data_IF_646407723364
#
_entry.id   IF_646407723364
#
_cell.length_a   1.000
_cell.length_b   1.000
_cell.length_c   1.000
_cell.angle_alpha   90.00
_cell.angle_beta   90.00
_cell.angle_gamma   90.00
#
_symmetry.space_group_name_H-M   'P 1'
#
loop_
_entity.id
_entity.type
_entity.pdbx_description
1 polymer ?
#
# COMPACT_ATOMS: atom_id res chain seq x y z
N UNK A 1 -34.25 -7.28 37.87
CA UNK A 1 -33.75 -6.09 37.24
C UNK A 1 -32.68 -7.32 37.51
N UNK A 2 -31.86 -8.37 36.37
CA UNK A 2 -30.65 -8.93 36.92
C UNK A 2 -29.65 -7.75 36.54
N UNK A 3 -28.80 -7.73 37.48
CA UNK A 3 -27.51 -7.14 37.41
C UNK A 3 -26.97 -8.14 36.78
N UNK A 4 -25.39 -8.08 36.11
CA UNK A 4 -25.08 -8.82 35.94
C UNK A 4 -23.83 -9.48 36.54
N UNK A 5 -23.43 -10.68 36.34
CA UNK A 5 -22.50 -10.79 37.10
C UNK A 5 -20.93 -10.33 36.87
N UNK A 6 -20.64 -10.11 37.72
CA UNK A 6 -19.19 -9.68 38.12
C UNK A 6 -18.11 -10.50 37.11
N UNK A 7 -18.45 -11.62 37.12
CA UNK A 7 -17.72 -12.67 36.06
C UNK A 7 -17.62 -12.38 34.59
N UNK A 8 -18.80 -12.33 34.42
CA UNK A 8 -19.49 -11.72 32.64
C UNK A 8 -18.71 -10.18 32.17
N UNK A 9 -18.80 -9.18 33.36
CA UNK A 9 -18.29 -8.01 32.95
C UNK A 9 -16.69 -7.93 33.09
N UNK A 10 -16.00 -9.21 33.51
CA UNK A 10 -14.58 -9.32 33.60
C UNK A 10 -14.19 -9.65 32.38
N UNK A 11 -14.89 -10.79 31.65
CA UNK A 11 -14.50 -11.45 30.38
C UNK A 11 -14.91 -10.24 29.54
N UNK A 12 -15.94 -9.69 29.28
CA UNK A 12 -16.02 -8.68 28.16
C UNK A 12 -14.80 -7.62 28.59
N UNK A 13 -14.35 -7.02 29.34
CA UNK A 13 -13.37 -6.40 29.73
C UNK A 13 -12.19 -6.84 29.24
N UNK A 14 -11.48 -7.81 29.23
CA UNK A 14 -10.41 -8.88 29.03
C UNK A 14 -10.90 -8.63 27.70
N UNK A 15 -11.45 -9.12 26.58
CA UNK A 15 -11.34 -9.39 25.57
C UNK A 15 -11.17 -7.75 24.71
N UNK A 16 -11.97 -6.45 24.99
CA UNK A 16 -11.76 -5.19 24.42
C UNK A 16 -10.14 -4.90 24.86
N UNK A 17 -9.47 -5.33 26.06
CA UNK A 17 -8.03 -5.46 26.55
C UNK A 17 -7.41 -5.68 25.41
N UNK A 18 -7.64 -6.60 24.72
CA UNK A 18 -6.88 -7.41 24.20
C UNK A 18 -6.76 -6.90 22.94
N UNK A 19 -7.87 -6.51 21.91
CA UNK A 19 -8.14 -5.57 21.30
C UNK A 19 -7.16 -4.54 20.94
N UNK A 20 -7.26 -3.65 22.11
CA UNK A 20 -6.61 -2.46 22.53
C UNK A 20 -5.05 -2.56 22.56
N UNK A 21 -4.85 -3.65 23.29
CA UNK A 21 -3.18 -4.02 23.35
C UNK A 21 -2.84 -4.38 21.74
N UNK A 22 -3.69 -4.93 21.15
CA UNK A 22 -3.39 -5.64 19.98
C UNK A 22 -2.88 -4.29 18.88
N UNK A 23 -4.09 -3.04 18.97
CA UNK A 23 -4.02 -1.76 18.25
C UNK A 23 -2.34 -0.95 18.55
N UNK A 24 -2.33 -0.97 20.24
CA UNK A 24 -1.21 -0.35 20.86
C UNK A 24 0.07 -1.08 20.31
N UNK A 25 0.21 -2.24 20.38
CA UNK A 25 1.38 -3.20 19.33
C UNK A 25 1.69 -2.39 18.08
N UNK A 26 0.80 -2.68 17.14
CA UNK A 26 0.69 -2.17 15.66
C UNK A 26 1.15 -0.90 15.47
N UNK A 27 0.33 -0.11 16.61
CA UNK A 27 0.84 1.64 16.79
C UNK A 27 2.41 1.94 17.43
N UNK A 28 2.77 0.56 18.02
CA UNK A 28 4.66 1.15 18.46
C UNK A 28 4.36 1.56 19.97
N UNK A 29 2.84 1.76 20.49
CA UNK A 29 2.56 2.54 21.70
C UNK A 29 2.92 1.58 22.77
N UNK A 30 3.00 -0.40 22.68
CA UNK A 30 3.72 -0.89 23.97
C UNK A 30 4.94 -1.50 24.31
N UNK A 31 5.85 -0.52 23.74
CA UNK A 31 7.16 -0.89 24.39
C UNK A 31 7.16 -0.52 25.57
N UNK A 32 7.86 -1.06 26.48
CA UNK A 32 7.98 -0.66 27.95
C UNK A 32 8.97 -0.10 28.26
N UNK A 33 10.61 -0.40 27.18
CA UNK A 33 11.63 0.05 27.31
C UNK A 33 12.04 1.86 26.40
N UNK A 34 13.02 2.35 27.02
CA UNK A 34 12.86 3.95 26.15
C UNK A 34 12.62 4.37 24.85
N UNK A 35 12.94 3.26 23.72
CA UNK A 35 12.76 3.86 22.77
C UNK A 35 11.19 3.85 22.02
N UNK A 36 10.47 5.06 21.96
CA UNK A 36 8.96 4.74 21.25
C UNK A 36 9.43 4.28 19.61
N UNK A 37 9.38 2.62 19.38
CA UNK A 37 9.76 2.41 17.78
C UNK A 37 8.76 3.24 17.02
N UNK A 38 9.21 3.87 16.27
CA UNK A 38 8.63 4.22 14.97
C UNK A 38 7.85 3.42 14.03
N UNK A 39 6.24 4.07 14.40
CA UNK A 39 5.57 3.29 13.36
C UNK A 39 5.44 3.10 12.21
N UNK A 40 5.92 1.75 11.40
CA UNK A 40 6.16 1.40 10.27
C UNK A 40 5.31 2.48 9.20
N UNK A 41 5.54 3.24 7.98
CA UNK A 41 5.05 4.27 7.18
C UNK A 41 4.96 4.15 5.60
N UNK A 42 4.12 4.40 4.83
CA UNK A 42 3.60 3.59 3.17
C UNK A 42 3.85 2.16 3.55
N UNK A 43 4.65 1.40 2.72
CA UNK A 43 3.85 0.09 2.86
C UNK A 43 4.90 -0.59 3.57
N UNK A 44 5.70 -0.05 4.48
CA UNK A 44 5.86 -1.24 5.38
C UNK A 44 4.83 -1.46 6.19
N UNK A 45 4.16 0.02 6.51
CA UNK A 45 2.88 -0.28 7.40
C UNK A 45 1.97 -1.67 7.01
N UNK A 46 1.88 -1.52 5.57
CA UNK A 46 1.23 -2.58 5.03
C UNK A 46 1.32 -4.21 5.01
N UNK A 47 2.88 -4.19 5.28
CA UNK A 47 3.56 -5.55 4.99
C UNK A 47 4.06 -5.60 6.88
N UNK A 48 3.69 -4.68 7.56
CA UNK A 48 3.59 -4.87 9.41
C UNK A 48 2.18 -5.01 9.71
N UNK A 49 1.25 -5.14 9.26
CA UNK A 49 -0.59 -4.91 9.07
C UNK A 49 -0.36 -6.63 8.66
N UNK A 50 0.18 -7.02 7.33
CA UNK A 50 0.03 -8.48 6.92
C UNK A 50 0.54 -8.98 7.54
N UNK A 51 1.81 -9.49 7.58
CA UNK A 51 2.39 -10.43 8.95
C UNK A 51 1.64 -10.49 10.37
N UNK A 52 1.00 -8.99 10.91
CA UNK A 52 0.65 -8.80 11.95
C UNK A 52 -1.12 -9.99 12.01
N UNK A 53 -1.79 -10.13 10.80
CA UNK A 53 -2.96 -10.40 10.53
C UNK A 53 -2.56 -12.32 10.63
N UNK A 54 -1.34 -12.52 9.86
CA UNK A 54 -1.21 -14.01 10.24
C UNK A 54 -0.39 -14.58 11.64
N UNK A 55 -0.63 -13.71 12.13
CA UNK A 55 0.50 -13.71 13.89
C UNK A 55 -0.79 -14.11 15.02
N UNK A 56 -1.45 -13.74 14.66
CA UNK A 56 -2.74 -13.58 15.08
C UNK A 56 -3.82 -14.79 15.43
N UNK A 57 -3.73 -15.49 16.53
CA UNK A 57 -4.80 -16.78 16.67
C UNK A 57 -5.98 -16.82 16.91
N UNK A 58 -6.57 -15.49 17.39
CA UNK A 58 -7.77 -15.00 18.15
C UNK A 58 -8.98 -14.38 16.41
N UNK A 59 -10.04 -14.94 16.18
CA UNK A 59 -10.50 -14.48 15.04
C UNK A 59 -10.91 -13.04 15.31
N UNK A 60 -11.02 -12.20 16.61
CA UNK A 60 -11.43 -11.04 16.96
C UNK A 60 -10.38 -10.03 16.48
N UNK A 61 -8.95 -10.55 16.94
CA UNK A 61 -7.91 -9.63 16.51
C UNK A 61 -7.90 -9.67 14.87
N UNK A 62 -7.63 -11.14 13.98
CA UNK A 62 -8.03 -11.23 13.41
C UNK A 62 -8.79 -10.41 11.85
N UNK A 63 -10.17 -10.40 12.61
CA UNK A 63 -10.85 -9.47 12.26
C UNK A 63 -10.56 -7.86 12.18
N UNK A 64 -10.27 -7.27 12.96
CA UNK A 64 -9.77 -6.32 13.21
C UNK A 64 -8.56 -5.98 12.37
N UNK A 65 -7.82 -6.63 12.39
CA UNK A 65 -6.34 -6.44 11.33
C UNK A 65 -7.19 -6.35 9.64
N UNK A 66 -8.23 -7.47 9.11
CA UNK A 66 -8.53 -7.44 8.17
C UNK A 66 -9.07 -6.31 7.88
N UNK A 67 -10.02 -5.60 8.79
CA UNK A 67 -10.84 -4.19 8.29
C UNK A 67 -9.67 -2.89 8.50
N UNK A 68 -8.33 -3.47 8.93
CA UNK A 68 -7.69 -2.01 9.05
C UNK A 68 -7.19 -2.37 7.40
N UNK A 69 -7.02 -3.40 6.93
CA UNK A 69 -5.72 -3.62 5.54
C UNK A 69 -6.59 -3.34 4.75
N UNK A 70 -8.08 -3.55 5.12
CA UNK A 70 -9.09 -3.24 3.72
C UNK A 70 -8.84 -1.21 3.40
N UNK A 71 -9.38 -0.68 4.50
CA UNK A 71 -8.75 0.52 4.64
C UNK A 71 -7.32 0.72 4.35
N UNK A 72 -6.07 1.02 4.69
CA UNK A 72 -4.90 0.76 4.73
C UNK A 72 -4.44 0.49 3.24
N UNK A 73 -4.71 -0.54 2.42
CA UNK A 73 -4.68 -0.61 1.07
C UNK A 73 -5.88 0.53 0.21
N UNK A 74 -6.30 0.77 0.42
CA UNK A 74 -7.19 1.97 -0.34
C UNK A 74 -6.37 2.48 -0.95
N UNK A 75 -5.21 3.49 -0.42
CA UNK A 75 -4.36 5.11 -1.09
C UNK A 75 -3.62 4.07 -2.66
N UNK A 76 -2.83 2.84 -1.91
CA UNK A 76 -2.10 2.03 -2.51
C UNK A 76 -2.86 1.65 -4.03
N UNK A 77 -4.00 1.08 -4.02
CA UNK A 77 -4.53 0.42 -5.17
C UNK A 77 -4.82 2.01 -6.09
N UNK A 78 -5.52 2.94 -5.20
CA UNK A 78 -5.54 3.92 -5.92
C UNK A 78 -4.21 4.83 -7.01
N UNK A 79 -3.16 4.71 -6.43
CA UNK A 79 -1.64 5.20 -7.14
C UNK A 79 -1.88 3.78 -8.42
N UNK A 80 -1.89 2.42 -7.70
CA UNK A 80 -1.91 1.30 -8.65
C UNK A 80 -2.93 1.73 -9.86
N UNK A 81 -3.97 1.95 -9.92
CA UNK A 81 -5.23 2.27 -10.47
C UNK A 81 -4.49 3.80 -12.27
N UNK A 82 -4.22 4.60 -11.09
CA UNK A 82 -3.53 5.36 -11.75
C UNK A 82 -2.30 4.88 -12.72
N UNK A 83 -1.21 4.60 -12.33
CA UNK A 83 0.10 4.40 -13.05
C UNK A 83 -0.73 3.00 -14.33
N UNK A 84 -1.58 2.08 -13.64
CA UNK A 84 -1.84 1.16 -14.75
C UNK A 84 -3.07 1.58 -15.90
N UNK A 85 -3.68 2.28 -15.57
CA UNK A 85 -4.49 2.83 -16.50
C UNK A 85 -4.29 3.90 -17.37
N UNK A 86 -3.05 4.99 -16.54
CA UNK A 86 -2.96 6.46 -17.11
C UNK A 86 -1.50 6.54 -17.35
N UNK A 87 -0.92 5.61 -16.65
CA UNK A 87 0.48 5.14 -16.47
C UNK A 87 1.47 6.99 -15.88
N UNK A 88 0.29 7.21 -14.93
CA UNK A 88 0.57 8.57 -13.90
C UNK A 88 1.14 7.85 -12.82
N UNK A 89 2.31 8.35 -12.63
CA UNK A 89 3.07 8.15 -10.95
C UNK A 89 2.74 9.48 -10.24
N UNK A 90 1.53 8.87 -9.35
CA UNK A 90 1.13 9.64 -8.72
C UNK A 90 1.27 9.67 -7.28
N UNK A 91 2.64 10.34 -6.60
CA UNK A 91 3.10 9.81 -5.44
C UNK A 91 3.29 10.96 -4.64
N UNK A 92 2.40 11.67 -4.05
CA UNK A 92 2.41 13.02 -2.95
C UNK A 92 3.48 12.75 -2.04
N UNK A 93 3.61 11.94 -1.57
CA UNK A 93 3.67 11.56 0.39
C UNK A 93 5.02 10.22 0.13
N UNK A 94 5.68 9.84 -1.52
CA UNK A 94 7.02 9.62 -1.50
C UNK A 94 6.56 7.70 -0.62
N UNK A 95 5.39 6.84 -0.96
CA UNK A 95 5.16 5.86 -0.70
C UNK A 95 4.76 4.65 -1.43
N UNK A 96 4.89 5.69 -3.18
CA UNK A 96 4.21 4.24 -3.78
C UNK A 96 5.83 3.62 -4.26
N UNK A 97 5.49 2.42 -4.52
CA UNK A 97 7.10 1.44 -4.68
C UNK A 97 7.53 1.87 -6.36
N UNK A 98 6.80 2.34 -7.20
CA UNK A 98 7.57 3.61 -7.83
C UNK A 98 8.26 4.28 -7.77
N UNK A 99 9.33 4.75 -8.25
CA UNK A 99 9.94 6.31 -8.09
C UNK A 99 10.08 7.03 -9.70
N UNK A 100 9.61 8.53 -9.79
CA UNK A 100 9.54 9.17 -11.44
C UNK A 100 10.48 10.16 -11.34
N UNK A 101 11.97 9.59 -12.51
CA UNK A 101 12.86 10.14 -12.54
C UNK A 101 12.59 11.98 -13.67
N UNK A 102 12.15 12.78 -13.37
CA UNK A 102 11.47 14.09 -14.66
C UNK A 102 12.90 13.89 -15.85
N UNK A 103 13.68 13.92 -15.29
CA UNK A 103 15.04 13.99 -16.54
C UNK A 103 15.04 13.23 -17.45
N UNK A 104 14.34 12.15 -17.44
CA UNK A 104 14.11 10.96 -18.72
C UNK A 104 12.61 11.16 -19.08
N UNK A 105 11.85 11.70 -18.58
CA UNK A 105 10.58 11.29 -19.07
C UNK A 105 9.98 11.89 -20.48
N UNK A 106 10.66 13.13 -20.91
CA UNK A 106 10.50 13.21 -22.12
C UNK A 106 11.07 12.19 -23.26
N UNK A 107 12.19 11.83 -23.00
CA UNK A 107 13.15 10.72 -23.67
C UNK A 107 12.43 10.06 -24.43
N UNK A 108 13.17 9.41 -25.38
CA UNK A 108 12.72 8.36 -26.27
C UNK A 108 13.33 7.54 -27.22
N UNK A 109 14.16 7.32 -26.30
CA UNK A 109 15.41 6.28 -26.15
C UNK A 109 15.88 5.53 -24.77
N UNK A 110 16.19 4.41 -24.84
CA UNK A 110 16.71 3.43 -23.93
C UNK A 110 16.94 4.46 -22.59
N UNK A 111 17.38 5.46 -22.75
CA UNK A 111 17.55 6.09 -20.97
C UNK A 111 16.11 6.09 -20.67
N UNK A 112 14.96 6.59 -20.98
CA UNK A 112 13.41 6.19 -20.90
C UNK A 112 13.41 5.39 -20.26
N UNK A 113 13.60 4.17 -20.92
CA UNK A 113 13.34 2.56 -20.58
C UNK A 113 14.11 2.23 -19.15
N UNK A 114 15.11 2.81 -19.03
CA UNK A 114 16.18 2.45 -17.84
C UNK A 114 15.93 3.12 -17.02
N UNK A 115 15.51 4.44 -16.78
CA UNK A 115 15.52 5.71 -15.64
C UNK A 115 14.68 6.07 -15.43
N UNK A 116 13.60 6.27 -16.38
CA UNK A 116 12.11 7.41 -16.15
C UNK A 116 11.51 6.86 -14.87
N UNK A 117 11.25 5.75 -14.52
CA UNK A 117 10.80 5.12 -14.02
C UNK A 117 11.41 4.16 -13.28
N UNK A 118 11.70 3.56 -11.65
CA UNK A 118 12.26 2.64 -10.86
C UNK A 118 11.71 2.18 -9.79
N UNK A 119 12.17 0.98 -9.01
CA UNK A 119 11.38 0.53 -8.09
C UNK A 119 13.15 1.00 -6.74
N UNK A 120 12.64 1.66 -5.80
CA UNK A 120 13.52 1.68 -4.45
C UNK A 120 12.98 0.30 -3.40
N UNK A 121 13.53 -1.12 -3.73
CA UNK A 121 13.04 -2.05 -2.30
C UNK A 121 13.97 -1.86 -1.21
N UNK A 122 14.74 -0.86 -0.96
CA UNK A 122 15.88 -0.89 0.10
C UNK A 122 15.30 0.42 0.61
N UNK A 123 13.90 1.27 0.15
CA UNK A 123 13.34 2.07 1.25
C UNK A 123 12.16 1.59 1.73
N UNK A 124 11.83 0.90 2.98
CA UNK A 124 11.21 0.47 3.72
C UNK A 124 9.69 1.49 3.19
N UNK A 125 9.65 2.66 2.70
CA UNK A 125 7.83 3.19 3.12
C UNK A 125 7.62 3.02 0.98
N UNK A 126 8.69 2.25 0.50
CA UNK A 126 8.15 1.96 -0.72
C UNK A 126 8.11 0.47 -1.17
N UNK A 127 9.02 -0.33 -0.05
CA UNK A 127 9.15 -2.14 -0.39
C UNK A 127 7.64 -2.31 -0.05
N UNK A 128 7.51 -3.23 -1.22
CA UNK A 128 5.85 -3.40 -1.82
C UNK A 128 5.70 -5.33 -0.43
N UNK A 129 4.56 -5.05 0.08
CA UNK A 129 4.37 -6.51 0.97
C UNK A 129 4.17 -7.62 -0.03
N UNK A 130 5.13 -8.95 0.39
CA UNK A 130 5.54 -10.13 0.10
C UNK A 130 4.26 -10.68 -1.19
N UNK A 131 2.98 -10.35 -1.09
CA UNK A 131 2.21 -11.06 -1.70
C UNK A 131 2.30 -10.04 -2.96
N UNK A 132 2.72 -8.90 -3.04
CA UNK A 132 2.70 -8.09 -4.45
C UNK A 132 4.01 -8.41 -5.05
N UNK A 133 4.79 -8.56 -4.69
CA UNK A 133 6.12 -8.49 -5.12
C UNK A 133 6.43 -9.53 -6.28
N UNK A 134 6.04 -10.58 -6.08
CA UNK A 134 5.67 -11.65 -7.64
C UNK A 134 5.27 -10.48 -9.12
N UNK A 135 4.85 -9.60 -8.35
CA UNK A 135 3.57 -9.20 -9.97
C UNK A 135 4.36 -7.59 -9.67
N UNK A 136 5.69 -7.34 -8.80
CA UNK A 136 6.28 -5.69 -9.07
C UNK A 136 6.89 -5.73 -10.00
N UNK A 137 7.39 -6.59 -11.29
CA UNK A 137 8.07 -5.79 -12.19
C UNK A 137 6.96 -5.94 -13.27
N UNK A 138 6.31 -6.39 -12.92
CA UNK A 138 4.79 -6.34 -14.31
C UNK A 138 4.07 -4.77 -13.92
N UNK A 139 4.10 -4.80 -13.40
CA UNK A 139 3.42 -3.36 -12.74
C UNK A 139 4.22 -2.21 -12.68
N UNK A 140 5.61 -2.27 -12.67
CA UNK A 140 6.23 -1.17 -13.27
C UNK A 140 6.23 -1.28 -14.69
N UNK A 141 6.67 -2.26 -15.66
CA UNK A 141 6.64 -2.68 -17.11
C UNK A 141 4.96 -2.25 -17.61
N UNK A 142 4.05 -2.12 -17.01
CA UNK A 142 2.77 -2.35 -17.70
C UNK A 142 2.39 0.00 -17.46
N UNK A 143 2.86 0.22 -16.43
CA UNK A 143 2.58 1.78 -16.53
C UNK A 143 3.64 2.36 -17.08
N UNK A 144 4.81 1.97 -17.31
CA UNK A 144 6.17 2.04 -17.83
C UNK A 144 5.32 2.20 -19.64
N UNK A 145 5.02 1.24 -20.34
CA UNK A 145 4.35 0.84 -21.55
C UNK A 145 3.39 2.29 -22.13
N UNK A 146 2.30 2.14 -21.09
CA UNK A 146 0.87 3.52 -20.79
C UNK A 146 1.90 4.45 -21.33
N UNK A 147 2.52 4.55 -20.37
CA UNK A 147 2.97 6.28 -20.23
C UNK A 147 4.22 6.77 -21.54
N UNK A 148 4.96 5.32 -22.35
CA UNK A 148 5.42 5.55 -23.40
C UNK A 148 4.66 5.56 -24.61
N UNK A 149 3.86 4.71 -24.87
CA UNK A 149 2.72 5.15 -25.70
C UNK A 149 2.03 6.16 -25.76
N UNK A 150 1.29 6.85 -24.81
CA UNK A 150 0.88 8.26 -24.70
C UNK A 150 1.90 9.05 -25.25
N UNK A 151 3.36 8.87 -24.54
CA UNK A 151 4.10 10.30 -25.25
C UNK A 151 4.65 9.92 -26.53
N UNK A 152 4.57 8.86 -27.28
CA UNK A 152 5.03 8.31 -28.33
C UNK A 152 3.58 8.38 -30.08
N UNK A 153 2.42 8.30 -29.57
CA UNK A 153 1.37 8.15 -29.98
C UNK A 153 0.22 8.19 -29.36
N UNK A 154 -0.08 10.35 -28.71
CA UNK A 154 -0.99 10.76 -28.12
C UNK A 154 -2.46 10.51 -28.76
N UNK A 155 -2.49 10.66 -30.17
CA UNK A 155 -3.36 10.19 -31.11
C UNK A 155 -4.72 9.36 -30.73
N UNK A 156 -3.83 8.25 -30.36
CA UNK A 156 -4.30 6.87 -29.99
C UNK A 156 -5.29 7.10 -28.77
N UNK A 157 -5.22 7.88 -27.64
CA UNK A 157 -5.35 8.32 -26.49
C UNK A 157 -6.04 9.57 -26.41
N UNK A 158 -6.11 10.50 -28.05
CA UNK A 158 -7.11 11.07 -27.89
C UNK A 158 -8.75 10.79 -27.71
N UNK A 159 -9.44 11.63 -27.10
CA UNK A 159 -11.02 11.46 -27.30
C UNK A 159 -11.88 11.11 -28.47
N UNK A 160 -10.90 11.50 -29.67
CA UNK A 160 -11.85 11.79 -31.14
C UNK A 160 -11.37 10.12 -31.68
N UNK A 161 -10.22 9.59 -30.80
CA UNK A 161 -10.04 8.03 -31.34
C UNK A 161 -11.03 7.13 -30.35
N UNK A 162 -10.52 7.87 -29.46
CA UNK A 162 -11.72 6.60 -28.46
C UNK A 162 -13.27 6.87 -28.69
N UNK A 163 -13.60 7.65 -29.31
CA UNK A 163 -15.49 7.74 -29.76
C UNK A 163 -15.37 7.05 -31.17
N UNK A 164 -14.40 7.06 -31.68
CA UNK A 164 -14.38 7.04 -33.38
C UNK A 164 -14.12 5.01 -33.61
N UNK A 165 -13.66 4.88 -32.97
CA UNK A 165 -13.66 3.03 -32.58
C UNK A 165 -13.60 2.39 -31.47
N UNK A 166 -15.46 2.38 -31.27
CA UNK A 166 -15.35 1.84 -29.74
C UNK A 166 -15.30 0.23 -29.63
#
# INVERSE_FOLDING_TARGET
MNSPSMQLLRTDVLEEAQLLNTLGSICGLCSREKEFDIAPKGLGLLSKLHHSAWAHKRKENAILIAVLLKYTYAPYFNFLNKWMTEGICYDPYGEFQIMEDSKYLSRRDELYWKFAYTENVDDSMRAVPAEISKYSQGILQCGKSIRLLKLCCPELFSLKYIFCNP
#
